data_IF_677133068330
#
_entry.id   IF_677133068330
#
_cell.length_a   1.000
_cell.length_b   1.000
_cell.length_c   1.000
_cell.angle_alpha   90.00
_cell.angle_beta   90.00
_cell.angle_gamma   90.00
#
_symmetry.space_group_name_H-M   'P 1'
#
loop_
_entity.id
_entity.type
_entity.pdbx_description
1 polymer ?
#
# COMPACT_ATOMS: atom_id res chain seq x y z
N UNK A 1 1.78 -3.69 15.19
CA UNK A 1 1.32 -3.51 14.07
C UNK A 1 -0.76 -3.73 14.37
N UNK A 2 -1.09 -4.28 14.79
CA UNK A 2 -2.82 -4.53 15.02
C UNK A 2 -3.40 -3.37 15.46
N UNK A 3 -3.02 -2.47 16.53
CA UNK A 3 -3.91 -0.87 16.82
C UNK A 3 -2.94 0.13 16.87
N UNK A 4 -1.69 -0.03 16.22
CA UNK A 4 -1.00 0.99 16.49
C UNK A 4 0.27 1.61 14.95
N UNK A 5 -0.38 1.01 13.55
CA UNK A 5 -0.05 0.90 12.79
C UNK A 5 -1.22 0.21 11.55
N UNK A 6 -1.43 1.19 10.11
CA UNK A 6 -2.33 0.37 9.56
C UNK A 6 -1.50 -0.62 9.08
N UNK A 7 -2.23 -1.86 8.13
CA UNK A 7 -1.58 -3.04 7.62
C UNK A 7 -1.61 -4.10 8.06
N UNK A 8 -2.19 -4.35 9.30
CA UNK A 8 -2.44 -6.28 9.87
C UNK A 8 -3.14 -6.63 8.97
N UNK A 9 -4.14 -6.44 8.07
CA UNK A 9 -4.98 -7.02 7.24
C UNK A 9 -4.22 -7.05 6.03
N UNK A 10 -3.24 -6.00 5.55
CA UNK A 10 -2.50 -6.63 4.58
C UNK A 10 -1.83 -7.97 5.05
N UNK A 11 -1.24 -7.81 6.27
CA UNK A 11 -0.19 -8.84 6.64
C UNK A 11 -1.23 -10.22 6.15
N UNK A 12 -2.50 -10.00 7.66
CA UNK A 12 -2.96 -11.25 7.02
C UNK A 12 -3.45 -11.97 5.87
N UNK A 13 -3.61 -11.36 4.24
CA UNK A 13 -3.32 -11.19 3.04
C UNK A 13 -2.19 -12.14 2.94
N UNK A 14 -0.87 -11.49 3.45
CA UNK A 14 0.03 -12.07 3.26
C UNK A 14 0.24 -13.59 3.05
N UNK A 15 0.02 -13.84 4.68
CA UNK A 15 0.35 -15.29 5.51
C UNK A 15 -0.72 -16.45 4.26
N UNK A 16 -2.05 -15.62 4.49
CA UNK A 16 -2.71 -16.04 3.21
C UNK A 16 -2.50 -16.90 1.94
N UNK A 17 -1.41 -15.68 1.28
CA UNK A 17 -0.63 -15.85 -0.08
C UNK A 17 0.20 -16.85 0.34
N UNK A 18 1.28 -16.42 1.41
CA UNK A 18 2.27 -17.43 1.63
C UNK A 18 1.94 -18.84 1.78
N UNK A 19 0.88 -18.62 2.62
CA UNK A 19 0.38 -20.77 2.75
C UNK A 19 -0.06 -21.35 1.02
N UNK A 20 -0.64 -20.24 0.41
CA UNK A 20 -1.01 -20.99 -0.55
C UNK A 20 0.21 -21.24 -1.50
N UNK A 21 1.17 -20.52 -1.79
CA UNK A 21 2.26 -20.56 -2.38
C UNK A 21 3.02 -22.01 -1.96
N UNK A 22 3.37 -22.18 -0.20
CA UNK A 22 4.08 -22.74 0.19
C UNK A 22 3.27 -24.47 -0.21
N UNK A 23 2.34 -24.35 -0.07
CA UNK A 23 1.00 -25.63 -0.28
C UNK A 23 1.38 -26.14 -1.99
N UNK A 24 1.65 -25.07 -2.70
CA UNK A 24 2.22 -25.52 -3.83
C UNK A 24 3.59 -25.63 -4.46
N UNK A 25 4.56 -25.62 -3.68
CA UNK A 25 5.86 -25.83 -3.27
C UNK A 25 6.12 -27.09 -2.77
N UNK A 26 5.37 -27.52 -2.16
CA UNK A 26 5.70 -28.02 -1.23
C UNK A 26 5.95 -30.34 -1.79
N UNK A 27 6.53 -29.57 -3.07
CA UNK A 27 7.18 -30.91 -3.90
C UNK A 27 8.57 -30.97 -4.01
N UNK A 28 9.09 -29.25 -3.93
CA UNK A 28 10.02 -29.10 -4.06
C UNK A 28 11.08 -28.78 -2.90
N UNK A 29 9.94 -27.97 -1.58
CA UNK A 29 10.42 -28.07 0.33
C UNK A 29 8.99 -28.52 0.95
N UNK A 30 9.25 -29.67 1.24
CA UNK A 30 8.43 -29.95 2.39
C UNK A 30 7.70 -29.09 3.27
N UNK A 31 6.13 -29.35 2.97
CA UNK A 31 5.59 -28.53 4.01
C UNK A 31 5.37 -29.27 5.52
N UNK A 32 6.08 -29.01 6.37
CA UNK A 32 5.56 -29.64 7.84
C UNK A 32 4.33 -29.15 8.50
N UNK A 33 3.70 -30.35 9.31
CA UNK A 33 2.14 -29.79 9.99
C UNK A 33 2.74 -28.48 10.83
N UNK A 34 3.64 -28.02 11.47
CA UNK A 34 4.24 -26.97 12.18
C UNK A 34 3.94 -25.84 10.92
N UNK A 35 4.31 -26.29 10.19
CA UNK A 35 4.49 -24.88 9.49
C UNK A 35 3.22 -24.45 9.19
N UNK A 36 2.27 -25.21 8.93
CA UNK A 36 0.42 -25.55 8.41
C UNK A 36 0.33 -24.61 9.90
N UNK A 37 0.34 -25.33 10.77
CA UNK A 37 -0.86 -24.93 12.16
C UNK A 37 0.01 -23.18 12.24
N UNK A 38 0.77 -22.85 12.23
CA UNK A 38 1.63 -21.34 12.44
C UNK A 38 1.20 -21.06 10.86
N UNK A 39 1.34 -21.06 9.70
CA UNK A 39 0.50 -20.11 8.38
C UNK A 39 -0.93 -20.15 9.14
N UNK A 40 -1.95 -21.09 9.48
CA UNK A 40 -3.24 -20.93 9.74
C UNK A 40 -3.59 -19.74 11.06
N UNK A 41 -2.61 -20.39 11.68
CA UNK A 41 -2.98 -19.75 13.28
C UNK A 41 -2.54 -18.00 13.26
N UNK A 42 -1.37 -17.69 12.55
CA UNK A 42 -1.05 -16.47 12.32
C UNK A 42 -1.90 -15.95 11.50
N UNK A 43 -2.58 -16.46 10.52
CA UNK A 43 -3.37 -16.00 9.70
C UNK A 43 -4.44 -15.36 10.46
N UNK A 44 -5.21 -16.46 10.66
CA UNK A 44 -6.54 -16.13 11.50
C UNK A 44 -6.81 -15.00 12.98
N UNK A 45 -5.28 -15.08 13.34
CA UNK A 45 -4.87 -14.05 14.67
C UNK A 45 -4.78 -12.60 14.23
N UNK A 46 -4.09 -12.92 12.96
CA UNK A 46 -3.92 -10.92 12.14
C UNK A 46 -5.34 -10.53 11.70
N UNK A 47 -6.62 -11.91 10.70
CA UNK A 47 -7.50 -11.42 10.32
C UNK A 47 -8.36 -10.91 11.71
N UNK A 48 -8.45 -11.52 12.66
CA UNK A 48 -9.25 -11.00 14.01
C UNK A 48 -8.91 -9.92 14.77
N UNK A 49 -7.44 -9.79 14.72
CA UNK A 49 -7.14 -8.52 15.08
C UNK A 49 -7.20 -7.22 14.16
N UNK A 50 -7.24 -7.33 13.15
CA UNK A 50 -7.29 -6.36 11.83
C UNK A 50 -8.81 -6.21 12.13
N UNK A 51 -10.05 -7.00 12.54
CA UNK A 51 -11.29 -6.65 12.39
C UNK A 51 -12.00 -6.49 13.40
N UNK A 52 -10.85 -6.67 14.79
CA UNK A 52 -11.24 -6.18 16.36
C UNK A 52 -12.16 -4.72 16.56
N UNK A 53 -11.01 -3.61 15.96
CA UNK A 53 -11.17 -2.23 16.13
C UNK A 53 -12.66 -2.26 15.48
N UNK A 54 -13.03 -2.29 14.44
CA UNK A 54 -14.38 -1.94 14.16
C UNK A 54 -15.49 -2.77 15.41
N UNK A 55 -15.18 -3.89 15.26
CA UNK A 55 -16.13 -4.57 16.69
C UNK A 55 -16.47 -3.46 17.87
N UNK A 56 -15.29 -3.43 18.80
CA UNK A 56 -14.91 -2.71 19.61
C UNK A 56 -15.85 -1.52 19.60
N UNK A 57 -15.39 -0.90 18.30
CA UNK A 57 -16.15 0.37 17.93
C UNK A 57 -17.43 0.40 17.83
N UNK A 58 -17.74 -0.36 17.21
CA UNK A 58 -19.25 -0.84 17.53
C UNK A 58 -20.10 -1.07 18.96
N UNK A 59 -19.89 -2.16 19.55
CA UNK A 59 -19.85 -1.88 20.72
C UNK A 59 -19.76 -0.85 21.77
N UNK A 60 -18.90 -0.29 21.92
CA UNK A 60 -18.85 0.93 22.83
C UNK A 60 -19.46 2.05 22.25
N UNK A 61 -19.73 2.79 21.03
CA UNK A 61 -20.30 3.39 20.48
C UNK A 61 -21.92 3.13 20.44
N UNK A 62 -22.36 1.41 20.51
CA UNK A 62 -23.64 1.39 19.74
C UNK A 62 -23.88 1.03 18.77
N UNK A 63 -23.10 2.08 17.31
CA UNK A 63 -23.19 2.37 15.96
C UNK A 63 -22.39 1.22 15.27
N UNK A 64 -22.91 0.46 14.43
CA UNK A 64 -21.98 -0.60 13.47
C UNK A 64 -21.44 -0.07 12.71
N UNK A 65 -21.67 1.60 12.74
CA UNK A 65 -20.95 2.27 11.29
C UNK A 65 -20.00 2.97 11.88
N UNK A 66 -19.71 3.04 13.32
CA UNK A 66 -18.70 4.13 14.00
C UNK A 66 -17.49 4.05 13.19
N UNK A 67 -16.99 2.98 12.83
CA UNK A 67 -15.37 3.05 12.27
C UNK A 67 -15.31 3.54 11.12
N UNK A 68 -15.96 2.90 10.47
CA UNK A 68 -16.31 3.49 9.25
C UNK A 68 -16.81 4.97 8.59
N UNK A 69 -17.74 5.42 9.52
CA UNK A 69 -18.14 6.56 9.31
C UNK A 69 -16.62 8.00 10.21
N UNK A 70 -16.22 7.40 11.04
CA UNK A 70 -14.62 7.72 10.99
C UNK A 70 -13.82 7.75 10.12
N UNK A 71 -13.10 6.59 9.54
CA UNK A 71 -12.44 6.60 8.52
C UNK A 71 -13.11 7.27 7.22
N UNK A 72 -14.19 7.50 7.13
CA UNK A 72 -14.62 8.17 5.56
C UNK A 72 -14.67 9.85 5.78
N UNK A 73 -14.70 9.96 7.60
CA UNK A 73 -15.00 11.39 8.03
C UNK A 73 -13.38 12.27 7.33
N UNK A 74 -12.17 11.21 7.10
CA UNK A 74 -10.97 12.25 6.98
C UNK A 74 -10.91 12.23 5.03
N UNK A 75 -12.06 11.74 4.42
CA UNK A 75 -11.72 12.14 2.96
C UNK A 75 -12.78 13.16 2.57
N UNK A 76 -13.91 13.57 3.55
CA UNK A 76 -14.61 14.91 3.39
C UNK A 76 -13.64 16.35 3.24
N UNK A 77 -12.60 16.40 3.58
CA UNK A 77 -11.70 17.31 3.19
C UNK A 77 -11.70 17.68 2.05
N UNK A 78 -11.64 16.36 1.10
CA UNK A 78 -10.95 16.24 -0.20
C UNK A 78 -12.31 16.42 -1.44
N UNK A 79 -13.58 15.24 -0.48
CA UNK A 79 -14.56 15.02 -1.55
C UNK A 79 -15.70 15.55 -0.71
N UNK A 80 -16.36 17.11 -0.91
CA UNK A 80 -17.13 17.68 0.11
C UNK A 80 -18.57 16.76 -0.42
N UNK A 81 -18.40 16.45 -1.56
CA UNK A 81 -19.83 15.23 -1.35
C UNK A 81 -19.93 14.16 -1.75
N UNK A 82 -18.66 13.33 -0.87
CA UNK A 82 -18.77 11.75 -0.55
C UNK A 82 -19.89 11.70 0.05
N UNK A 83 -20.93 10.15 -0.53
CA UNK A 83 -22.35 10.15 0.33
C UNK A 83 -21.96 9.40 1.67
N UNK A 84 -21.04 9.20 2.11
CA UNK A 84 -20.69 8.12 3.23
C UNK A 84 -20.68 6.67 3.00
N UNK A 85 -20.20 6.06 1.92
CA UNK A 85 -20.66 4.53 1.81
C UNK A 85 -19.19 4.12 1.76
N UNK A 86 -18.64 3.22 2.12
CA UNK A 86 -17.51 2.85 1.81
C UNK A 86 -17.52 1.52 0.70
N UNK A 87 -17.39 1.48 -0.27
CA UNK A 87 -17.04 0.85 -1.16
C UNK A 87 -15.10 0.22 -1.40
N UNK A 88 -15.11 -0.62 -1.23
CA UNK A 88 -13.44 -1.52 -1.75
C UNK A 88 -13.34 -0.67 -3.26
N UNK A 89 -11.93 -0.12 -3.34
CA UNK A 89 -11.09 0.19 -4.26
C UNK A 89 -11.69 1.79 -5.02
N UNK A 90 -12.85 1.87 -4.66
CA UNK A 90 -13.67 3.30 -4.98
C UNK A 90 -12.48 4.41 -4.66
N UNK A 91 -12.23 4.73 -3.15
CA UNK A 91 -11.44 5.62 -3.35
C UNK A 91 -10.02 6.24 -3.63
N UNK A 92 -9.36 4.93 -4.30
CA UNK A 92 -8.23 5.33 -4.92
C UNK A 92 -8.48 5.73 -6.26
N UNK A 93 -9.41 5.15 -7.33
CA UNK A 93 -10.14 5.91 -8.08
C UNK A 93 -10.50 7.41 -7.63
N UNK A 94 -11.46 7.51 -7.05
CA UNK A 94 -11.80 8.91 -6.90
C UNK A 94 -10.52 9.72 -6.38
N UNK A 95 -9.89 9.43 -5.27
CA UNK A 95 -8.51 10.37 -5.36
C UNK A 95 -7.66 10.54 -6.74
N UNK A 96 -7.29 9.62 -7.56
CA UNK A 96 -7.13 9.99 -8.62
C UNK A 96 -7.51 10.36 -9.77
N UNK A 97 -9.05 10.37 -9.53
CA UNK A 97 -9.68 11.63 -10.77
C UNK A 97 -9.95 13.35 -10.15
N UNK A 98 -9.63 13.36 -8.70
CA UNK A 98 -9.73 14.67 -8.24
C UNK A 98 -7.93 14.97 -8.36
N UNK A 99 -6.84 14.56 -7.86
CA UNK A 99 -5.55 15.03 -8.20
C UNK A 99 -5.43 15.55 -9.82
N UNK A 100 -6.54 14.76 -10.73
CA UNK A 100 -6.79 15.12 -12.31
C UNK A 100 -7.19 16.30 -12.64
N UNK A 101 -8.29 16.82 -12.13
CA UNK A 101 -8.43 17.98 -11.84
C UNK A 101 -7.79 18.84 -11.48
N UNK A 102 -7.42 18.67 -10.19
CA UNK A 102 -6.12 19.83 -9.57
C UNK A 102 -5.00 20.18 -10.31
N UNK A 103 -4.50 19.30 -11.13
CA UNK A 103 -3.39 19.42 -12.05
C UNK A 103 -3.46 20.07 -13.44
N UNK A 104 -4.94 20.00 -13.35
CA UNK A 104 -5.51 20.35 -14.89
C UNK A 104 -5.45 19.15 -15.76
N UNK A 105 -5.51 18.19 -15.57
CA UNK A 105 -5.23 17.16 -16.82
C UNK A 105 -6.71 16.55 -16.93
N UNK A 106 -7.82 17.28 -16.08
CA UNK A 106 -9.15 16.34 -16.00
C UNK A 106 -8.98 14.86 -14.85
N UNK A 107 -10.35 14.58 -14.28
CA UNK A 107 -10.55 13.31 -14.15
C UNK A 107 -10.17 11.89 -14.69
N UNK A 108 -10.24 11.68 -15.76
CA UNK A 108 -9.76 11.11 -16.90
C UNK A 108 -8.44 11.01 -16.82
N UNK A 109 -7.83 12.07 -16.90
CA UNK A 109 -5.99 12.19 -16.70
C UNK A 109 -5.45 11.07 -15.52
N UNK A 110 -5.89 11.73 -14.47
CA UNK A 110 -5.77 11.15 -13.44
C UNK A 110 -5.79 9.79 -13.40
N UNK A 111 -6.89 9.37 -13.43
CA UNK A 111 -7.68 7.84 -13.34
C UNK A 111 -6.61 7.11 -14.55
N UNK A 112 -6.14 7.51 -15.88
CA UNK A 112 -4.96 6.75 -16.83
C UNK A 112 -3.65 6.66 -16.13
N UNK A 113 -3.01 7.89 -15.40
CA UNK A 113 -2.11 7.96 -14.56
C UNK A 113 -1.94 6.55 -13.80
N UNK A 114 -3.28 6.46 -12.74
CA UNK A 114 -3.20 5.38 -11.80
C UNK A 114 -3.39 4.01 -12.29
N UNK A 115 -3.96 4.19 -13.28
CA UNK A 115 -3.79 2.72 -14.37
C UNK A 115 -2.45 2.66 -14.85
N UNK A 116 -1.47 3.22 -15.35
CA UNK A 116 0.18 3.10 -16.48
C UNK A 116 1.17 2.86 -14.55
N UNK A 117 0.47 3.72 -13.54
CA UNK A 117 1.42 3.26 -12.48
C UNK A 117 0.72 1.69 -11.77
N UNK A 118 -0.59 1.40 -11.81
CA UNK A 118 -0.95 -0.15 -11.68
C UNK A 118 -0.38 -1.14 -12.20
N UNK A 119 -0.45 -0.85 -13.85
CA UNK A 119 -0.12 -1.77 -14.93
C UNK A 119 1.75 -1.93 -14.44
N UNK A 120 2.38 -0.76 -14.01
CA UNK A 120 3.75 -1.26 -14.22
C UNK A 120 4.28 -1.73 -12.77
N UNK A 121 3.62 -1.61 -11.84
CA UNK A 121 3.49 -2.19 -10.50
C UNK A 121 3.71 -3.71 -10.59
N UNK A 122 2.34 -3.81 -10.76
CA UNK A 122 1.99 -5.55 -11.58
C UNK A 122 3.29 -5.74 -12.29
N UNK A 123 3.36 -5.29 -13.73
CA UNK A 123 4.63 -5.81 -14.45
C UNK A 123 6.31 -6.12 -13.58
N UNK A 124 6.29 -4.78 -13.14
CA UNK A 124 7.56 -5.13 -12.15
C UNK A 124 7.11 -6.46 -11.22
N UNK A 125 6.35 -6.46 -11.13
CA UNK A 125 6.08 -7.70 -9.30
C UNK A 125 5.82 -9.17 -10.26
N UNK A 126 5.72 -8.77 -11.65
CA UNK A 126 5.43 -10.40 -12.02
C UNK A 126 6.40 -10.64 -12.73
N UNK A 127 7.09 -9.84 -14.02
CA UNK A 127 8.33 -9.93 -14.78
C UNK A 127 9.65 -9.05 -14.53
N UNK A 128 10.00 -8.39 -13.95
CA UNK A 128 11.07 -7.39 -13.78
C UNK A 128 12.21 -8.97 -12.56
N UNK A 129 13.07 -9.03 -13.48
CA UNK A 129 14.21 -10.09 -12.39
C UNK A 129 14.21 -9.55 -11.44
N UNK A 130 14.83 -8.35 -11.50
CA UNK A 130 15.49 -7.83 -9.78
C UNK A 130 14.90 -8.08 -9.17
N UNK A 131 13.49 -7.94 -9.37
CA UNK A 131 12.56 -8.05 -8.12
C UNK A 131 12.05 -9.25 -7.59
N UNK A 132 12.11 -9.93 -8.99
CA UNK A 132 12.57 -11.89 -8.88
C UNK A 132 13.28 -12.38 -8.13
N UNK A 133 13.97 -11.15 -7.73
CA UNK A 133 15.42 -12.11 -7.42
C UNK A 133 15.47 -11.81 -5.77
N UNK A 134 14.79 -11.16 -5.48
CA UNK A 134 13.96 -10.58 -3.74
C UNK A 134 13.26 -11.52 -3.33
N UNK A 135 12.77 -12.82 -4.00
CA UNK A 135 11.99 -14.15 -3.44
C UNK A 135 10.44 -13.69 -3.41
N UNK A 136 9.93 -15.00 -2.78
CA UNK A 136 8.57 -14.72 -2.89
C UNK A 136 7.83 -14.25 -1.98
N UNK A 137 8.34 -13.85 -0.43
CA UNK A 137 7.69 -12.99 0.81
C UNK A 137 7.74 -11.82 0.30
N UNK A 138 8.79 -11.52 -0.14
CA UNK A 138 9.22 -9.98 -0.36
C UNK A 138 7.68 -9.45 -1.55
N UNK A 139 7.88 -10.32 -2.37
CA UNK A 139 6.78 -10.06 -3.57
C UNK A 139 5.18 -9.94 -3.32
N UNK A 140 4.93 -11.27 -2.49
CA UNK A 140 3.74 -11.28 -2.06
C UNK A 140 3.43 -10.56 -0.48
N UNK A 141 4.12 -10.07 0.24
CA UNK A 141 4.41 -9.23 1.35
C UNK A 141 3.86 -7.55 0.15
N UNK A 142 4.53 -7.00 -1.10
CA UNK A 142 4.27 -6.19 -1.42
C UNK A 142 2.76 -5.78 -2.30
N UNK A 143 2.73 -7.46 -2.96
CA UNK A 143 1.33 -7.48 -3.28
C UNK A 143 0.21 -7.25 -2.73
N UNK A 144 0.24 -8.25 -1.67
CA UNK A 144 -0.89 -8.23 -0.46
C UNK A 144 -0.94 -6.31 -0.37
N UNK A 145 0.06 -5.96 0.16
CA UNK A 145 0.33 -4.56 1.11
C UNK A 145 -0.27 -3.50 0.13
N UNK A 146 -0.13 -3.62 -1.43
CA UNK A 146 -0.52 -2.73 -2.52
C UNK A 146 -2.37 -2.89 -2.62
N UNK A 147 -2.33 -4.22 -2.53
CA UNK A 147 -4.07 -4.65 -2.62
C UNK A 147 -4.95 -3.93 -1.22
N UNK A 148 -3.91 -4.03 -0.36
CA UNK A 148 -4.79 -3.36 1.28
C UNK A 148 -5.02 -2.26 1.37
N UNK A 149 -3.81 -1.46 0.22
CA UNK A 149 -3.72 0.21 0.27
C UNK A 149 -4.86 0.51 -0.99
N UNK A 150 -5.13 0.07 -2.11
CA UNK A 150 -5.94 -0.03 -3.04
C UNK A 150 -7.32 0.47 -2.45
N UNK A 151 -7.28 -1.24 -1.94
CA UNK A 151 -8.99 -1.66 -0.69
C UNK A 151 -9.58 -0.16 -0.57
N UNK A 152 -8.70 0.27 0.59
CA UNK A 152 -8.88 1.11 1.67
C UNK A 152 -8.88 2.97 2.04
N UNK A 153 -7.65 2.78 1.29
CA UNK A 153 -6.94 4.29 1.69
C UNK A 153 -7.17 5.11 0.25
N UNK A 154 -7.75 5.96 0.77
CA UNK A 154 -7.75 7.32 0.13
C UNK A 154 -6.51 8.00 -0.36
N UNK A 155 -5.73 8.31 -1.76
CA UNK A 155 -4.35 8.75 -1.51
C UNK A 155 -4.29 9.98 -1.52
N UNK A 156 -4.48 10.63 -0.54
CA UNK A 156 -4.04 12.14 0.26
C UNK A 156 -2.24 12.37 0.30
N UNK A 157 -2.06 13.13 0.77
CA UNK A 157 -0.34 13.46 1.35
C UNK A 157 -0.01 12.62 2.29
N UNK A 158 -0.55 11.93 2.84
CA UNK A 158 0.50 11.17 3.67
C UNK A 158 0.46 9.41 2.82
N UNK A 159 0.33 9.38 1.79
CA UNK A 159 0.40 8.06 0.71
C UNK A 159 2.12 7.76 0.57
N UNK A 160 2.95 8.75 0.70
CA UNK A 160 4.64 8.76 0.83
C UNK A 160 4.75 7.57 1.64
N UNK A 161 4.11 8.43 2.81
CA UNK A 161 4.86 7.56 4.37
C UNK A 161 4.35 6.30 4.21
N UNK A 162 2.70 6.17 3.83
CA UNK A 162 2.08 4.35 3.67
C UNK A 162 2.85 3.48 2.59
N UNK A 163 3.90 4.19 1.77
CA UNK A 163 4.11 3.69 0.85
C UNK A 163 5.88 2.72 1.68
N UNK A 164 6.28 3.37 2.88
CA UNK A 164 7.22 2.90 3.20
C UNK A 164 7.14 1.29 3.67
N UNK A 165 6.18 0.77 4.22
CA UNK A 165 6.57 -0.64 3.84
C UNK A 165 6.42 -1.62 2.89
N UNK A 166 6.64 -1.06 1.55
CA UNK A 166 7.05 -1.56 0.25
C UNK A 166 8.92 -1.13 -0.12
N UNK A 167 9.58 -0.97 1.12
CA UNK A 167 10.70 -0.61 1.33
C UNK A 167 12.02 -1.72 1.22
N UNK A 168 11.37 -2.93 1.29
CA UNK A 168 12.41 -4.02 0.74
C UNK A 168 12.25 -4.36 -0.62
N UNK A 169 11.57 -3.50 -1.51
CA UNK A 169 11.57 -3.73 -3.14
C UNK A 169 12.42 -2.77 -3.54
N UNK A 170 12.74 -2.10 -2.59
CA UNK A 170 14.53 -0.94 -3.07
C UNK A 170 14.91 -1.85 -3.12
N UNK A 171 15.36 -2.93 -2.71
CA UNK A 171 16.63 -3.97 -2.68
C UNK A 171 16.71 -4.52 -4.36
N UNK A 172 15.62 -4.69 -4.98
CA UNK A 172 15.71 -4.76 -6.56
C UNK A 172 16.86 -3.69 -7.02
N UNK A 173 16.61 -2.24 -6.40
CA UNK A 173 17.74 -1.74 -7.31
C UNK A 173 19.33 -1.64 -7.03
N UNK A 174 19.51 -2.59 -5.55
CA UNK A 174 20.83 -3.15 -5.54
C UNK A 174 20.95 -4.31 -6.19
N UNK A 175 20.26 -4.82 -7.02
CA UNK A 175 21.07 -6.34 -7.92
C UNK A 175 22.12 -5.92 -8.81
N UNK A 176 21.61 -5.30 -9.43
CA UNK A 176 22.76 -4.97 -10.39
C UNK A 176 24.25 -4.49 -9.52
N UNK A 177 25.36 -5.19 -10.42
CA UNK A 177 26.32 -4.80 -9.81
C UNK A 177 27.05 -3.68 -10.56
N UNK A 178 26.72 -3.19 -11.63
CA UNK A 178 27.31 -1.99 -12.51
C UNK A 178 27.34 -0.92 -10.86
N UNK A 179 28.51 -0.17 -11.05
CA UNK A 179 28.91 1.11 -10.52
C UNK A 179 28.01 1.94 -10.85
N UNK A 180 28.16 2.46 -12.62
CA UNK A 180 27.55 3.75 -13.14
C UNK A 180 26.17 3.57 -12.61
N UNK A 181 25.50 2.44 -12.36
CA UNK A 181 24.03 2.19 -11.99
C UNK A 181 23.52 2.95 -10.57
N UNK A 182 24.53 1.86 -9.72
CA UNK A 182 24.24 2.05 -8.42
C UNK A 182 24.71 3.90 -7.64
N UNK A 183 25.43 4.33 -8.32
CA UNK A 183 26.37 5.70 -8.22
C UNK A 183 24.95 6.60 -9.00
N UNK A 184 24.07 6.11 -10.26
CA UNK A 184 22.98 7.02 -10.73
C UNK A 184 22.11 7.12 -9.90
N UNK A 185 21.13 5.64 -9.47
CA UNK A 185 20.11 5.29 -8.36
C UNK A 185 20.38 6.54 -7.06
N UNK A 186 21.83 6.46 -6.52
CA UNK A 186 22.28 7.31 -5.34
C UNK A 186 22.23 8.89 -5.41
N UNK A 187 22.42 9.28 -6.69
CA UNK A 187 22.65 10.87 -7.54
C UNK A 187 21.34 11.01 -7.47
N UNK A 188 19.99 10.14 -8.03
CA UNK A 188 18.76 10.31 -8.22
C UNK A 188 17.94 10.53 -6.72
N UNK A 189 18.27 9.63 -6.05
CA UNK A 189 18.13 9.89 -4.18
C UNK A 189 18.22 11.19 -4.04
N UNK A 190 19.53 11.32 -3.91
CA UNK A 190 20.03 12.91 -3.25
C UNK A 190 19.29 13.79 -4.04
N UNK A 191 19.23 13.67 -5.94
CA UNK A 191 18.75 15.18 -6.35
C UNK A 191 16.95 15.52 -5.68
N UNK A 192 16.62 13.96 -5.69
CA UNK A 192 14.96 14.12 -5.35
C UNK A 192 14.60 13.77 -3.31
N UNK A 193 15.52 13.78 -3.12
CA UNK A 193 15.80 14.27 -1.54
C UNK A 193 15.33 15.75 -1.67
N UNK A 194 17.02 16.51 -2.00
CA UNK A 194 16.92 18.17 -2.26
C UNK A 194 15.83 18.76 -2.88
N UNK A 195 15.18 18.37 -3.85
CA UNK A 195 14.04 18.84 -4.61
C UNK A 195 12.83 18.62 -3.66
N UNK A 196 12.68 17.41 -3.11
CA UNK A 196 11.78 17.27 -2.40
C UNK A 196 11.74 18.24 -1.03
N UNK A 197 12.65 18.51 -0.11
CA UNK A 197 13.03 19.80 1.04
C UNK A 197 12.80 20.57 0.42
N UNK A 198 13.53 21.26 -0.63
CA UNK A 198 12.93 22.61 -1.41
C UNK A 198 11.73 22.64 -1.74
N UNK A 199 10.76 21.95 -2.20
CA UNK A 199 9.79 22.32 -2.11
C UNK A 199 8.60 22.29 -0.88
N UNK A 200 8.97 21.20 -0.17
CA UNK A 200 7.86 21.24 0.92
C UNK A 200 8.22 21.91 2.08
N UNK A 201 9.51 22.32 2.25
CA UNK A 201 10.00 23.13 3.83
C UNK A 201 10.79 24.92 3.08
N UNK A 202 11.24 24.71 1.58
CA UNK A 202 11.79 26.12 1.34
C UNK A 202 10.70 27.01 0.70
N UNK A 203 10.07 26.63 -0.13
CA UNK A 203 8.93 27.50 -0.53
C UNK A 203 7.41 27.41 -0.09
N UNK A 204 6.89 26.48 0.78
CA UNK A 204 5.66 26.58 1.63
C UNK A 204 4.90 27.38 1.53
N UNK A 205 4.02 27.77 -0.18
CA UNK A 205 3.46 28.30 -0.40
C UNK A 205 2.33 27.94 -1.43
N UNK A 206 1.57 26.50 -1.37
CA UNK A 206 0.60 25.81 -2.22
C UNK A 206 0.42 24.62 -1.72
N UNK A 207 -0.99 24.76 -2.13
CA UNK A 207 -1.78 23.52 -1.53
C UNK A 207 -1.42 21.92 -1.89
N UNK A 208 -0.47 21.70 -2.69
CA UNK A 208 0.33 20.07 -2.94
C UNK A 208 1.79 20.28 -1.82
N UNK A 209 1.93 21.00 -1.00
CA UNK A 209 2.31 21.13 0.17
C UNK A 209 1.46 21.24 1.23
N UNK A 210 1.68 20.13 1.79
CA UNK A 210 0.68 19.93 2.87
C UNK A 210 0.56 20.65 3.83
N UNK A 211 -0.54 21.55 4.49
CA UNK A 211 -1.20 22.33 5.54
C UNK A 211 -0.26 22.80 6.59
#
# INVERSE_FOLDING_TARGET
MGYTRPGVLAFALFIGLFGIWRFFSRRAEPLRVREVIHIVALGALATAVGFSWQIIAAIVTGDPGAYLATELAWRRNWLPDDAGHFLPFDAFVRGAAFWGEVWGWGAAGGVILLSVILAGAAAALLWAPQVRALGPEIRLWAVSYLVYLLAVFFPQSSIFRLLVPLSPLWGAFAVPRSLVWRVGVLIACLAGQWWWIYNMYALGNRFWQIP
#
